data_IF_291764958795
#
_entry.id   IF_291764958795
#
_cell.length_a   1.000
_cell.length_b   1.000
_cell.length_c   1.000
_cell.angle_alpha   90.00
_cell.angle_beta   90.00
_cell.angle_gamma   90.00
#
_symmetry.space_group_name_H-M   'P 1'
#
loop_
_entity.id
_entity.type
_entity.pdbx_description
1 polymer ?
#
# COMPACT_ATOMS: atom_id res chain seq x y z
N UNK A 1 -5.08 -15.88 5.28
CA UNK A 1 -4.87 -16.56 6.85
C UNK A 1 -3.84 -15.26 7.50
N UNK A 2 -2.94 -14.53 6.75
CA UNK A 2 -2.34 -13.71 7.32
C UNK A 2 -3.19 -12.18 8.55
N UNK A 3 -3.93 -11.96 7.68
CA UNK A 3 -5.02 -10.68 8.02
C UNK A 3 -5.71 -11.87 9.47
N UNK A 4 -6.03 -12.69 9.34
CA UNK A 4 -6.72 -13.46 10.21
C UNK A 4 -5.64 -13.68 11.63
N UNK A 5 -4.16 -14.37 11.73
CA UNK A 5 -3.10 -14.25 12.16
C UNK A 5 -2.50 -12.84 13.33
N UNK A 6 -2.68 -11.92 11.85
CA UNK A 6 -2.67 -10.96 12.98
C UNK A 6 -3.97 -10.21 13.64
N UNK A 7 -4.93 -10.07 13.98
CA UNK A 7 -5.81 -9.78 14.22
C UNK A 7 -5.93 -10.58 15.69
N UNK A 8 -6.02 -12.38 15.20
CA UNK A 8 -5.29 -13.22 16.44
C UNK A 8 -4.29 -12.64 17.70
N UNK A 9 -3.35 -12.17 17.31
CA UNK A 9 -1.76 -11.69 17.87
C UNK A 9 -2.35 -10.28 18.20
N UNK A 10 -3.16 -9.68 17.94
CA UNK A 10 -3.54 -8.31 18.05
C UNK A 10 -4.83 -8.17 19.40
N UNK A 11 -5.63 -9.05 19.41
CA UNK A 11 -6.78 -9.63 19.88
C UNK A 11 -5.69 -10.20 21.32
N UNK A 12 -4.97 -11.75 21.49
CA UNK A 12 -4.47 -12.49 22.59
C UNK A 12 -3.20 -11.04 22.77
N UNK A 13 -2.49 -10.02 22.52
CA UNK A 13 -1.35 -9.53 22.92
C UNK A 13 -1.13 -8.51 23.49
N UNK A 14 -2.62 -7.65 22.78
CA UNK A 14 -2.83 -6.84 22.82
C UNK A 14 -4.20 -6.05 22.86
N UNK A 15 -4.97 -6.70 23.71
CA UNK A 15 -6.50 -6.77 23.62
C UNK A 15 -7.08 -6.02 22.46
N UNK A 16 -6.77 -5.85 21.30
CA UNK A 16 -7.47 -5.02 20.24
C UNK A 16 -7.97 -5.97 19.58
N UNK A 17 -9.23 -5.75 19.16
CA UNK A 17 -10.35 -6.58 18.10
C UNK A 17 -10.55 -5.63 16.85
N UNK A 18 -10.30 -6.25 15.69
CA UNK A 18 -9.80 -6.00 14.77
C UNK A 18 -11.08 -6.42 13.57
N UNK A 19 -12.05 -5.77 12.89
CA UNK A 19 -12.97 -6.52 12.46
C UNK A 19 -12.39 -7.32 11.17
N UNK A 20 -12.75 -8.55 10.99
CA UNK A 20 -11.98 -9.02 9.23
C UNK A 20 -12.79 -8.83 8.35
N UNK A 21 -12.55 -8.67 7.31
CA UNK A 21 -13.56 -8.39 6.11
C UNK A 21 -12.74 -10.02 5.18
N UNK A 22 -14.15 -10.58 5.38
CA UNK A 22 -14.38 -11.98 4.20
C UNK A 22 -15.43 -11.43 2.97
N UNK A 23 -15.56 -10.48 2.91
CA UNK A 23 -16.38 -9.98 1.19
C UNK A 23 -15.03 -10.06 0.19
N UNK A 24 -16.18 -10.64 -1.17
CA UNK A 24 -15.25 -11.23 -2.06
C UNK A 24 -15.36 -9.83 -3.14
N UNK A 25 -14.74 -8.97 -3.30
CA UNK A 25 -14.76 -8.03 -4.11
C UNK A 25 -15.10 -8.18 -5.54
N UNK A 26 -16.10 -7.78 -6.77
CA UNK A 26 -15.44 -7.66 -8.36
C UNK A 26 -14.58 -7.22 -8.57
N UNK A 27 -14.00 -7.40 -10.12
CA UNK A 27 -13.12 -7.02 -10.39
C UNK A 27 -13.41 -5.31 -10.77
N UNK A 28 -12.13 -4.42 -9.58
CA UNK A 28 -12.13 -3.33 -9.87
C UNK A 28 -12.98 -2.26 -8.59
N UNK A 29 -13.39 -3.33 -7.86
CA UNK A 29 -13.34 -2.98 -6.33
C UNK A 29 -12.58 -3.30 -5.54
N UNK A 30 -11.78 -2.71 -4.14
CA UNK A 30 -10.95 -3.07 -3.73
C UNK A 30 -11.75 -3.18 -2.17
N UNK A 31 -10.46 -3.76 -1.15
CA UNK A 31 -10.90 -2.91 -0.14
C UNK A 31 -10.34 -1.77 0.45
N UNK A 32 -10.65 -1.28 1.67
CA UNK A 32 -9.42 0.33 1.76
C UNK A 32 -8.58 -0.53 2.17
N UNK A 33 -8.56 -1.28 2.91
CA UNK A 33 -7.76 -1.60 4.16
C UNK A 33 -7.91 -2.67 4.83
N UNK A 34 -6.77 -3.49 5.20
CA UNK A 34 -6.45 -5.09 6.05
C UNK A 34 -6.71 -4.84 7.14
N UNK A 35 -5.65 -3.73 7.79
CA UNK A 35 -6.29 -3.46 9.25
C UNK A 35 -6.01 -2.17 9.53
N UNK A 36 -6.84 -1.31 10.74
CA UNK A 36 -6.68 -0.31 11.36
C UNK A 36 -6.47 -0.29 12.62
N UNK A 37 -5.62 0.15 13.08
CA UNK A 37 -5.27 0.65 14.84
C UNK A 37 -4.79 1.97 14.55
N UNK A 38 -6.00 2.45 15.85
CA UNK A 38 -6.03 4.02 16.40
C UNK A 38 -5.81 5.15 15.15
N UNK A 39 -6.49 5.16 13.72
CA UNK A 39 -5.95 5.74 12.41
C UNK A 39 -5.25 5.42 11.50
N UNK A 40 -4.28 4.36 11.97
CA UNK A 40 -3.30 3.66 11.29
C UNK A 40 -3.84 3.00 10.73
N UNK A 41 -4.38 3.33 8.90
CA UNK A 41 -4.26 2.24 7.59
C UNK A 41 -3.13 1.48 7.22
N UNK A 42 -3.43 -0.02 7.55
CA UNK A 42 -1.97 -0.55 7.40
C UNK A 42 -2.66 -1.81 6.30
N UNK A 43 -1.79 -2.04 5.78
CA UNK A 43 -1.66 -3.45 4.08
C UNK A 43 -0.88 -4.42 4.70
N UNK A 44 -1.31 -5.52 4.41
CA UNK A 44 -1.26 -7.25 4.96
C UNK A 44 -0.38 -7.34 3.58
N UNK A 45 0.88 -8.15 3.95
CA UNK A 45 1.50 -8.51 2.43
C UNK A 45 1.63 -10.26 3.21
N UNK A 46 1.67 -11.29 2.61
CA UNK A 46 2.03 -12.23 2.99
C UNK A 46 2.63 -12.78 1.53
N UNK A 47 3.41 -13.72 1.68
CA UNK A 47 4.36 -14.89 0.61
C UNK A 47 4.11 -16.19 1.18
N UNK A 48 4.10 -16.48 0.33
CA UNK A 48 4.79 -18.69 0.14
C UNK A 48 6.11 -18.86 0.67
N UNK A 49 6.94 -18.62 -0.36
CA UNK A 49 8.52 -18.26 -0.39
C UNK A 49 8.90 -16.91 -0.65
N UNK A 50 10.26 -17.13 -0.74
CA UNK A 50 11.05 -15.93 -0.40
C UNK A 50 11.09 -15.86 0.88
N UNK A 51 12.22 -13.90 0.45
CA UNK A 51 12.88 -13.00 1.17
C UNK A 51 12.46 -11.77 1.70
N UNK A 52 11.83 -11.06 0.88
CA UNK A 52 11.69 -9.97 0.44
C UNK A 52 9.99 -9.86 0.32
N UNK A 53 10.10 -8.37 1.11
CA UNK A 53 8.46 -7.86 1.12
C UNK A 53 8.82 -6.99 -0.02
N UNK A 54 7.73 -7.24 -1.14
CA UNK A 54 7.46 -6.65 -2.72
C UNK A 54 6.17 -5.77 -2.87
N UNK A 55 6.70 -4.17 -2.82
CA UNK A 55 5.94 -2.82 -2.97
C UNK A 55 5.24 -2.75 -3.86
N UNK A 56 4.35 -2.99 -4.81
CA UNK A 56 4.10 -2.45 -6.38
C UNK A 56 3.54 -1.04 -6.23
N UNK A 57 4.23 -0.78 -7.35
CA UNK A 57 4.84 1.30 -7.67
C UNK A 57 2.76 1.22 -8.19
N UNK A 58 2.59 0.29 -8.79
CA UNK A 58 1.17 0.63 -9.29
C UNK A 58 -0.08 0.64 -7.98
N UNK A 59 -0.05 0.29 -6.97
CA UNK A 59 -0.48 0.38 -5.82
C UNK A 59 -0.27 1.30 -5.24
N UNK A 60 0.64 2.18 -5.10
CA UNK A 60 0.90 3.25 -4.56
C UNK A 60 0.54 4.45 -5.60
N UNK A 61 0.72 4.21 -6.58
CA UNK A 61 0.65 5.37 -7.19
C UNK A 61 -1.20 5.55 -7.53
N UNK A 62 -2.24 4.23 -7.59
CA UNK A 62 -3.49 4.44 -7.70
C UNK A 62 -4.22 4.81 -6.06
N UNK A 63 -3.39 4.26 -5.02
CA UNK A 63 -3.56 4.71 -3.79
C UNK A 63 -3.11 6.50 -3.31
N UNK A 64 -2.28 6.64 -3.60
CA UNK A 64 -2.07 8.22 -3.42
C UNK A 64 -3.14 9.40 -4.39
N UNK A 65 -3.49 8.66 -5.54
CA UNK A 65 -4.54 9.09 -6.42
C UNK A 65 -5.43 9.89 -5.25
N UNK A 66 -6.14 8.57 -4.64
CA UNK A 66 -7.40 8.46 -3.87
C UNK A 66 -7.27 8.92 -2.42
N UNK A 67 -5.91 9.65 -1.77
CA UNK A 67 -5.55 9.77 -0.83
C UNK A 67 -5.72 8.94 0.18
N UNK A 68 -5.85 7.39 -0.07
CA UNK A 68 -5.67 6.15 0.62
C UNK A 68 -4.41 5.46 0.86
N UNK A 69 -2.89 6.10 0.76
CA UNK A 69 -1.67 5.57 1.01
C UNK A 69 -2.01 5.04 2.20
N UNK A 70 -1.48 4.07 2.62
CA UNK A 70 -1.24 2.59 3.84
C UNK A 70 -0.50 3.46 4.58
N UNK A 71 -0.44 3.18 5.88
CA UNK A 71 1.07 4.13 6.67
C UNK A 71 1.93 3.21 6.64
N UNK A 72 1.58 2.22 6.97
CA UNK A 72 2.99 0.60 7.30
C UNK A 72 2.18 -0.38 6.30
N UNK A 73 3.25 -1.41 6.34
CA UNK A 73 2.85 -2.54 5.60
C UNK A 73 3.38 -3.60 6.81
N UNK A 74 2.49 -4.47 7.10
CA UNK A 74 2.65 -5.59 7.94
C UNK A 74 2.64 -6.94 6.53
N UNK A 75 4.17 -7.34 6.77
CA UNK A 75 4.76 -8.93 6.24
C UNK A 75 4.49 -10.25 6.83
N UNK A 76 3.96 -11.20 5.92
CA UNK A 76 3.72 -12.16 7.01
C UNK A 76 4.33 -13.28 5.93
N UNK A 77 4.43 -14.83 6.29
CA UNK A 77 4.70 -15.49 5.59
C UNK A 77 4.10 -16.73 5.78
N UNK A 78 3.38 -17.23 4.79
CA UNK A 78 2.20 -18.45 5.56
C UNK A 78 3.19 -19.81 5.00
N UNK A 79 3.00 -20.65 6.02
CA UNK A 79 3.82 -21.90 5.87
C UNK A 79 2.93 -22.68 4.72
N UNK A 80 3.08 -23.32 4.22
CA UNK A 80 2.69 -24.07 3.06
C UNK A 80 3.70 -25.90 2.70
N UNK A 81 2.78 -26.45 2.46
CA UNK A 81 3.45 -28.29 2.37
C UNK A 81 3.57 -28.53 0.80
N UNK A 82 5.01 -27.88 0.09
CA UNK A 82 5.43 -27.51 -1.40
C UNK A 82 4.82 -29.11 -1.73
N UNK A 83 4.41 -30.54 -0.58
CA UNK A 83 4.82 -31.68 -1.57
C UNK A 83 3.07 -31.70 -2.33
N UNK A 84 2.04 -31.27 -1.43
CA UNK A 84 0.88 -31.43 -1.25
C UNK A 84 0.04 -30.49 -1.65
N UNK A 85 0.77 -29.09 -2.27
CA UNK A 85 0.26 -27.82 -2.42
C UNK A 85 -0.90 -27.49 -1.27
N UNK A 86 -0.66 -27.12 -0.30
CA UNK A 86 -1.98 -26.76 1.13
C UNK A 86 -0.96 -25.70 2.10
N UNK A 87 -1.95 -25.20 2.81
CA UNK A 87 -1.59 -24.40 3.76
C UNK A 87 -1.07 -25.20 5.00
N UNK A 88 0.09 -25.24 5.56
CA UNK A 88 0.11 -25.70 7.06
C UNK A 88 -0.31 -25.41 8.54
N UNK A 89 -1.34 -24.07 8.06
CA UNK A 89 -2.39 -23.61 9.09
C UNK A 89 -1.49 -22.93 10.05
N UNK A 90 0.06 -22.80 9.52
CA UNK A 90 0.72 -21.21 10.43
C UNK A 90 1.04 -20.35 9.40
N UNK A 91 1.48 -19.03 10.38
CA UNK A 91 1.79 -17.95 9.73
C UNK A 91 2.82 -17.35 10.60
N UNK A 92 3.96 -17.02 9.71
CA UNK A 92 5.02 -16.30 10.75
C UNK A 92 4.90 -14.75 10.44
N UNK A 93 4.95 -13.85 11.61
CA UNK A 93 4.28 -12.66 11.53
C UNK A 93 6.22 -11.91 11.24
N UNK A 94 6.62 -11.46 9.79
CA UNK A 94 8.10 -11.48 9.49
C UNK A 94 8.29 -10.10 10.05
N UNK A 95 7.45 -8.99 9.61
CA UNK A 95 7.90 -7.68 10.46
C UNK A 95 7.00 -6.43 10.03
N UNK A 96 7.25 -5.30 9.89
CA UNK A 96 6.43 -4.00 9.64
C UNK A 96 7.56 -3.11 8.57
N UNK A 97 7.33 -2.08 8.03
CA UNK A 97 8.07 -0.71 7.55
C UNK A 97 7.02 0.45 7.40
N UNK A 98 7.23 1.29 7.13
CA UNK A 98 6.48 2.38 7.41
C UNK A 98 6.52 2.81 5.72
N UNK A 99 5.10 3.39 5.25
CA UNK A 99 4.99 3.67 3.95
C UNK A 99 6.04 4.93 3.67
N UNK A 100 6.12 5.84 4.49
CA UNK A 100 7.48 7.11 4.74
C UNK A 100 8.94 6.76 4.41
N UNK A 101 8.95 5.37 4.89
CA UNK A 101 10.44 4.85 4.83
C UNK A 101 10.63 4.31 2.99
N UNK A 102 9.75 4.09 2.36
CA UNK A 102 9.49 3.48 1.23
C UNK A 102 9.84 4.50 -0.01
N UNK A 103 11.34 4.65 -0.26
CA UNK A 103 11.61 5.80 -1.24
C UNK A 103 13.02 5.28 -1.76
N UNK A 104 13.00 5.85 -2.91
CA UNK A 104 14.56 5.74 -3.67
C UNK A 104 15.41 6.53 -2.72
N UNK A 105 16.62 5.57 -2.86
CA UNK A 105 18.03 6.15 -1.59
C UNK A 105 17.95 6.23 -0.22
N UNK A 106 16.64 5.30 0.23
CA UNK A 106 16.85 5.08 1.84
C UNK A 106 17.38 3.73 1.60
N UNK A 107 18.26 4.08 3.03
CA UNK A 107 18.59 2.39 3.55
C UNK A 107 17.70 1.37 3.70
N UNK A 108 17.99 0.29 2.67
CA UNK A 108 17.75 -0.95 2.93
C UNK A 108 16.21 -1.01 2.12
N UNK A 109 15.86 -0.24 1.25
CA UNK A 109 15.20 0.18 -0.09
C UNK A 109 15.97 -0.19 -0.85
N UNK A 110 15.22 -1.43 -2.28
CA UNK A 110 15.61 -1.15 -3.12
C UNK A 110 14.79 -1.05 -3.84
N UNK A 111 14.81 -0.29 -5.29
CA UNK A 111 14.59 0.16 -6.39
C UNK A 111 14.66 -1.23 -7.15
N UNK A 112 13.42 -2.08 -7.47
CA UNK A 112 13.67 -3.05 -8.53
C UNK A 112 12.67 -2.94 -9.59
N UNK A 113 13.01 -3.26 -10.75
CA UNK A 113 11.88 -2.61 -12.04
C UNK A 113 11.62 -3.74 -12.68
N UNK A 114 10.66 -3.43 -13.26
CA UNK A 114 10.06 -4.48 -14.33
C UNK A 114 10.75 -5.27 -14.99
N UNK A 115 11.00 -6.67 -15.18
CA UNK A 115 11.43 -7.21 -15.86
C UNK A 115 13.19 -7.86 -15.01
N UNK A 116 13.54 -7.52 -14.09
CA UNK A 116 14.49 -7.43 -13.14
C UNK A 116 14.16 -8.59 -12.22
N UNK A 117 15.40 -9.54 -11.85
CA UNK A 117 14.87 -10.31 -10.89
C UNK A 117 15.24 -9.88 -9.96
N UNK A 118 14.34 -10.56 -8.72
CA UNK A 118 14.35 -10.82 -7.66
C UNK A 118 15.81 -10.59 -6.78
N UNK A 119 16.21 -10.15 -5.97
CA UNK A 119 17.66 -10.66 -5.47
C UNK A 119 17.78 -11.93 -5.07
N UNK A 120 18.90 -12.50 -5.25
CA UNK A 120 18.99 -14.10 -4.87
C UNK A 120 17.98 -14.97 -5.35
N UNK A 121 17.12 -15.00 -6.74
CA UNK A 121 16.59 -15.72 -6.64
C UNK A 121 16.44 -15.24 -8.83
N UNK A 122 16.12 -16.22 -9.43
CA UNK A 122 15.16 -15.88 -10.64
C UNK A 122 14.32 -15.62 -11.34
N UNK A 123 13.41 -15.26 -10.23
CA UNK A 123 12.36 -14.95 -9.89
C UNK A 123 11.85 -13.06 -11.07
N UNK A 124 11.77 -12.92 -12.25
CA UNK A 124 11.50 -11.95 -12.82
C UNK A 124 10.24 -11.00 -12.22
N UNK A 125 9.87 -9.89 -11.78
CA UNK A 125 9.36 -8.66 -11.59
C UNK A 125 8.29 -8.55 -13.00
N UNK A 126 6.80 -8.27 -12.49
CA UNK A 126 5.87 -8.06 -13.33
C UNK A 126 5.91 -6.62 -13.55
N UNK A 127 5.90 -6.02 -12.40
CA UNK A 127 5.86 -4.47 -12.09
C UNK A 127 6.69 -4.02 -11.74
N UNK A 128 7.30 -2.73 -11.84
CA UNK A 128 7.85 -1.86 -10.85
C UNK A 128 7.22 -1.69 -9.24
N UNK A 129 8.37 -2.07 -8.39
CA UNK A 129 8.79 -2.61 -6.88
C UNK A 129 10.16 -1.88 -6.29
N UNK A 130 9.43 -1.22 -4.98
CA UNK A 130 10.45 -1.68 -3.97
C UNK A 130 10.05 -2.53 -2.86
N UNK A 131 11.63 -2.95 -3.22
CA UNK A 131 12.31 -4.66 -2.22
C UNK A 131 12.50 -4.12 -1.07
N UNK A 132 12.47 -4.52 -0.03
CA UNK A 132 12.68 -5.00 0.75
C UNK A 132 12.52 -6.35 1.93
N UNK A 133 14.60 -6.43 2.18
CA UNK A 133 14.48 -8.03 2.83
C UNK A 133 13.93 -7.91 4.02
N UNK A 134 13.31 -9.00 4.05
CA UNK A 134 13.02 -9.73 5.47
C UNK A 134 13.84 -9.33 7.02
N UNK A 135 15.54 -9.39 6.25
CA UNK A 135 15.72 -9.15 7.87
C UNK A 135 15.94 -7.64 7.94
N UNK A 136 15.43 -6.49 7.30
CA UNK A 136 15.46 -4.90 6.98
C UNK A 136 14.06 -5.19 7.71
N UNK A 137 13.22 -5.93 8.12
CA UNK A 137 11.90 -4.86 8.25
C UNK A 137 12.33 -5.26 9.91
N UNK A 138 11.11 -4.19 10.77
CA UNK A 138 11.15 -3.85 12.18
C UNK A 138 10.42 -5.14 12.56
N UNK A 139 10.99 -5.93 13.54
CA UNK A 139 10.50 -7.06 14.22
C UNK A 139 9.49 -7.32 15.39
N UNK A 140 9.66 -6.12 16.30
CA UNK A 140 9.50 -5.66 17.70
C UNK A 140 7.92 -5.44 17.38
N UNK A 141 6.71 -6.29 17.41
CA UNK A 141 5.71 -6.12 17.36
C UNK A 141 5.27 -5.35 18.65
N UNK A 142 5.65 -5.25 19.76
CA UNK A 142 5.24 -4.95 20.83
C UNK A 142 5.56 -3.00 20.55
N UNK A 143 6.43 -3.36 20.18
CA UNK A 143 7.19 -1.65 19.80
C UNK A 143 6.11 -1.06 18.61
N UNK A 144 6.41 -1.69 17.31
CA UNK A 144 5.30 -1.39 16.85
C UNK A 144 3.62 -1.06 17.13
N UNK A 145 3.13 -2.41 17.58
CA UNK A 145 1.95 -1.88 18.23
C UNK A 145 1.57 -0.86 19.66
N UNK A 146 2.33 -0.79 20.10
CA UNK A 146 2.45 0.58 21.19
C UNK A 146 2.93 1.41 20.26
N UNK A 147 3.63 1.80 19.57
CA UNK A 147 4.02 3.00 18.74
C UNK A 147 2.41 3.19 18.58
N UNK A 148 2.06 2.43 17.67
CA UNK A 148 1.08 3.22 16.71
C UNK A 148 -0.52 3.04 17.76
N UNK A 149 -0.64 3.27 18.84
CA UNK A 149 -1.48 2.83 19.90
C UNK A 149 -1.75 4.56 20.38
N UNK A 150 -0.03 4.81 20.72
CA UNK A 150 -0.02 6.43 21.02
C UNK A 150 0.45 7.24 20.20
N UNK A 151 0.70 7.18 19.01
CA UNK A 151 1.19 8.06 17.97
C UNK A 151 0.07 8.25 16.68
N UNK A 152 -0.13 9.16 16.43
CA UNK A 152 -1.24 9.30 15.82
C UNK A 152 -0.69 9.37 14.15
N UNK A 153 -1.50 8.50 13.24
CA UNK A 153 -0.32 8.64 11.79
C UNK A 153 -0.04 9.38 10.96
N UNK A 154 1.63 9.57 9.96
CA UNK A 154 1.86 10.35 9.28
C UNK A 154 1.12 10.76 8.56
N UNK A 155 1.49 12.15 8.34
CA UNK A 155 0.69 12.79 7.14
C UNK A 155 0.97 12.33 5.66
N UNK A 156 0.31 11.84 5.05
CA UNK A 156 1.39 11.12 3.67
C UNK A 156 0.84 11.99 2.08
N UNK A 157 0.08 13.20 2.55
CA UNK A 157 0.06 13.79 1.60
C UNK A 157 1.27 14.50 0.68
N UNK A 158 2.13 14.48 1.27
CA UNK A 158 3.39 14.99 0.58
C UNK A 158 4.79 14.10 0.41
N UNK A 159 3.76 12.72 0.57
CA UNK A 159 4.49 11.81 -0.45
C UNK A 159 4.84 11.36 -1.41
N UNK A 160 6.27 11.54 -2.23
CA UNK A 160 6.25 10.90 -3.59
C UNK A 160 5.85 10.06 -4.28
N UNK A 161 5.25 10.26 -5.32
CA UNK A 161 4.64 9.17 -6.05
C UNK A 161 6.07 8.53 -6.79
N UNK A 162 5.98 6.76 -6.75
CA UNK A 162 7.19 7.01 -6.88
C UNK A 162 7.54 6.83 -8.79
N UNK A 163 6.76 6.80 -9.45
CA UNK A 163 6.71 7.05 -11.03
C UNK A 163 6.88 8.46 -11.29
N UNK A 164 6.20 9.56 -10.49
CA UNK A 164 6.06 10.48 -10.96
C UNK A 164 7.19 12.00 -10.22
N UNK A 165 7.06 11.50 -9.07
CA UNK A 165 7.71 12.16 -8.23
C UNK A 165 6.59 13.35 -7.37
N UNK A 166 5.75 13.27 -7.89
CA UNK A 166 4.80 14.20 -7.74
C UNK A 166 3.91 13.94 -6.13
N UNK A 167 3.29 14.77 -5.26
CA UNK A 167 2.75 14.42 -4.00
C UNK A 167 1.28 14.51 -4.47
N UNK A 168 0.19 14.17 -3.28
CA UNK A 168 -0.94 14.19 -3.97
C UNK A 168 -1.52 15.59 -3.57
N UNK A 169 -0.57 16.71 -2.96
CA UNK A 169 -1.45 17.72 -2.85
C UNK A 169 -0.96 18.15 -4.07
N UNK A 170 -0.26 18.05 -5.41
CA UNK A 170 0.08 18.35 -6.43
C UNK A 170 -0.49 18.21 -7.37
N UNK A 171 -0.86 16.58 -7.39
CA UNK A 171 -2.07 16.00 -8.21
C UNK A 171 -3.63 16.65 -8.02
N UNK A 172 -3.83 16.66 -6.97
CA UNK A 172 -5.69 17.65 -6.28
C UNK A 172 -5.46 19.11 -6.89
N UNK A 173 -4.24 19.60 -6.81
CA UNK A 173 -3.95 21.22 -7.57
C UNK A 173 -3.98 20.97 -9.06
N UNK A 174 -3.61 20.15 -9.68
CA UNK A 174 -3.57 19.97 -11.22
C UNK A 174 -5.00 19.66 -11.97
N UNK A 175 -5.56 19.05 -10.98
CA UNK A 175 -7.11 18.21 -11.34
C UNK A 175 -7.82 19.30 -11.13
N UNK A 176 -7.87 20.35 -10.16
CA UNK A 176 -8.65 21.44 -10.09
C UNK A 176 -8.66 22.45 -11.19
N UNK A 177 -7.23 22.41 -10.94
CA UNK A 177 -6.69 23.56 -12.34
C UNK A 177 -7.30 23.01 -13.68
N UNK A 178 -7.15 21.63 -14.17
CA UNK A 178 -7.49 21.40 -14.94
C UNK A 178 -9.46 20.99 -15.33
N UNK A 179 -10.32 21.17 -14.57
CA UNK A 179 -11.41 21.22 -14.15
C UNK A 179 -11.84 22.90 -14.66
N UNK A 180 -11.11 23.68 -14.00
CA UNK A 180 -11.49 24.70 -14.33
C UNK A 180 -11.64 25.20 -15.62
N UNK A 181 -10.26 25.02 -16.27
CA UNK A 181 -9.82 25.29 -17.49
C UNK A 181 -11.00 24.74 -18.30
N UNK A 182 -11.32 23.36 -18.33
CA UNK A 182 -12.50 22.84 -18.67
C UNK A 182 -13.89 23.46 -18.83
N UNK A 183 -14.42 24.29 -17.58
CA UNK A 183 -15.13 24.87 -17.03
C UNK A 183 -14.96 26.13 -18.14
N UNK A 184 -14.40 26.68 -18.29
CA UNK A 184 -14.13 27.87 -18.77
C UNK A 184 -14.65 27.93 -20.42
N UNK A 185 -13.55 26.44 -20.79
CA UNK A 185 -13.51 26.70 -22.49
C UNK A 185 -15.20 26.09 -22.77
N UNK A 186 -15.78 25.39 -21.70
CA UNK A 186 -17.51 24.87 -22.16
C UNK A 186 -18.34 26.34 -22.39
N UNK A 187 -17.85 27.69 -21.24
CA UNK A 187 -18.87 28.92 -20.72
C UNK A 187 -18.12 29.23 -22.32
N UNK A 188 -17.19 29.40 -22.83
CA UNK A 188 -16.62 29.97 -24.03
C UNK A 188 -17.82 29.10 -25.51
N UNK A 189 -17.61 27.82 -26.03
CA UNK A 189 -18.31 27.50 -26.02
C UNK A 189 -20.05 27.05 -26.25
N UNK A 190 -20.63 27.64 -25.50
CA UNK A 190 -22.09 27.89 -25.01
C UNK A 190 -22.36 29.26 -25.22
N UNK A 191 -21.55 30.50 -25.15
CA UNK A 191 -21.56 31.87 -25.74
C UNK A 191 -21.46 31.88 -26.95
N UNK A 192 -20.33 31.31 -27.82
CA UNK A 192 -20.23 31.35 -29.63
C UNK A 192 -21.40 30.96 -29.88
N UNK A 193 -22.09 29.58 -29.42
CA UNK A 193 -23.30 29.16 -29.83
C UNK A 193 -24.38 29.79 -29.66
N UNK A 194 -24.93 30.56 -28.90
CA UNK A 194 -26.15 31.49 -28.90
C UNK A 194 -25.71 32.88 -29.60
N UNK A 195 -24.69 33.04 -29.76
CA UNK A 195 -24.18 34.09 -30.57
C UNK A 195 -24.89 33.95 -32.15
N UNK A 196 -24.43 32.47 -32.68
CA UNK A 196 -24.89 32.15 -34.22
C UNK A 196 -26.53 31.49 -34.20
N UNK A 197 -26.83 31.36 -32.93
CA UNK A 197 -28.39 30.84 -33.21
C UNK A 197 -29.30 32.31 -33.02
N UNK A 198 -28.95 33.59 -33.74
CA UNK A 198 -29.68 34.52 -34.07
C UNK A 198 -29.32 35.21 -34.98
#
# INVERSE_FOLDING_TARGET
MAEVAISKMLKEQFNLEIPLDFEVYSRGKWDDNDVEINGWHIDVKSTRIGHWLLIEWNKLNFRQKQGELPHAFFMCKTDWDMKVDVPKGSVDLVGCISTTKLKAGMPHVMVLRKGDCIPGTHTRLQADNFGVEFNDLQKDWKVIIEYMLHNSPPDLSEYPNPYTGKTQQQYVKQVSIEQEEKGFIACIIEKIKSFFQR
#
